data_IF_519076020655
#
_entry.id   IF_519076020655
#
_cell.length_a   1.000
_cell.length_b   1.000
_cell.length_c   1.000
_cell.angle_alpha   90.00
_cell.angle_beta   90.00
_cell.angle_gamma   90.00
#
_symmetry.space_group_name_H-M   'P 1'
#
loop_
_entity.id
_entity.type
_entity.pdbx_description
1 polymer ?
#
# COMPACT_ATOMS: atom_id res chain seq x y z
N UNK A 1 22.20 -1.00 -6.40
CA UNK A 1 20.40 -1.65 -6.80
C UNK A 1 20.52 -2.41 -7.51
N UNK A 2 20.59 -3.69 -7.61
CA UNK A 2 20.05 -4.95 -8.94
C UNK A 2 18.96 -4.37 -9.90
N UNK A 3 18.93 -5.07 -10.84
CA UNK A 3 17.55 -4.76 -11.47
C UNK A 3 17.01 -4.89 -11.33
N UNK A 4 16.31 -6.01 -10.22
CA UNK A 4 15.70 -7.26 -9.51
C UNK A 4 15.35 -6.24 -9.04
N UNK A 5 15.65 -5.21 -8.04
CA UNK A 5 15.39 -4.31 -7.22
C UNK A 5 14.70 -2.77 -7.25
N UNK A 6 15.02 -2.44 -8.23
CA UNK A 6 14.87 -1.22 -9.52
C UNK A 6 13.11 -1.98 -10.10
N UNK A 7 13.16 -3.05 -10.30
CA UNK A 7 12.14 -3.64 -10.85
C UNK A 7 10.88 -3.88 -10.12
N UNK A 8 11.39 -4.49 -8.78
CA UNK A 8 10.48 -4.70 -7.86
C UNK A 8 9.98 -3.53 -7.20
N UNK A 9 10.93 -2.55 -6.70
CA UNK A 9 10.39 -1.26 -5.88
C UNK A 9 9.62 -0.26 -7.04
N UNK A 10 9.99 -0.29 -7.77
CA UNK A 10 8.80 0.49 -9.36
C UNK A 10 7.31 -0.30 -9.56
N UNK A 11 7.57 -1.89 -9.59
CA UNK A 11 6.13 -2.63 -9.58
C UNK A 11 4.94 -2.21 -8.25
N UNK A 12 6.03 -2.38 -7.33
CA UNK A 12 5.18 -2.33 -6.08
C UNK A 12 4.81 -0.56 -5.51
N UNK A 13 5.18 0.08 -5.81
CA UNK A 13 5.00 1.66 -6.11
C UNK A 13 4.13 1.90 -7.22
N UNK A 14 3.79 1.38 -8.49
CA UNK A 14 2.64 1.43 -9.31
C UNK A 14 1.55 0.49 -8.61
N UNK A 15 1.79 -0.18 -8.42
CA UNK A 15 0.35 -0.91 -7.66
C UNK A 15 0.05 -0.23 -6.04
N UNK A 16 0.62 0.22 -5.36
CA UNK A 16 0.12 0.95 -3.76
C UNK A 16 -0.77 2.09 -5.16
N UNK A 17 -0.29 2.87 -5.65
CA UNK A 17 -0.93 4.14 -6.30
C UNK A 17 -2.30 3.53 -7.25
N UNK A 18 -2.22 2.67 -8.07
CA UNK A 18 -3.56 2.05 -8.38
C UNK A 18 -4.73 1.56 -7.50
N UNK A 19 -3.97 0.87 -6.25
CA UNK A 19 -4.59 0.18 -5.14
C UNK A 19 -5.41 1.24 -4.32
N UNK A 20 -4.52 2.40 -3.98
CA UNK A 20 -5.12 3.50 -3.41
C UNK A 20 -6.34 4.22 -4.52
N UNK A 21 -5.91 4.44 -5.60
CA UNK A 21 -6.61 4.74 -6.64
C UNK A 21 -8.30 4.19 -6.27
N UNK A 22 -8.05 3.03 -6.59
CA UNK A 22 -9.40 2.10 -6.72
C UNK A 22 -10.12 1.81 -5.29
N UNK A 23 -9.33 1.59 -3.85
CA UNK A 23 -10.30 1.81 -2.58
C UNK A 23 -10.83 3.05 -2.86
N UNK A 24 -10.28 4.51 -3.18
CA UNK A 24 -10.97 5.40 -2.82
C UNK A 24 -11.92 5.55 -3.59
N UNK A 25 -11.69 5.24 -5.00
CA UNK A 25 -13.14 5.10 -5.87
C UNK A 25 -14.46 4.45 -4.96
N UNK A 26 -13.88 3.03 -4.67
CA UNK A 26 -15.29 1.93 -4.15
C UNK A 26 -15.83 2.66 -2.85
N UNK A 27 -14.87 3.48 -1.87
CA UNK A 27 -15.07 3.92 -0.85
C UNK A 27 -15.77 5.27 -0.93
N UNK A 28 -16.00 5.81 -2.02
CA UNK A 28 -16.56 7.48 -2.43
C UNK A 28 -18.24 6.63 -3.16
N UNK A 29 -18.33 5.48 -3.95
CA UNK A 29 -19.22 4.88 -4.04
C UNK A 29 -20.43 4.62 -2.57
N UNK A 30 -19.88 4.67 -1.28
CA UNK A 30 -20.80 4.78 -0.32
C UNK A 30 -21.68 6.04 -0.55
N UNK A 31 -20.87 7.06 -0.42
CA UNK A 31 -22.20 8.46 -0.96
C UNK A 31 -23.60 7.95 -1.50
N UNK A 32 -22.97 7.29 -2.80
CA UNK A 32 -24.54 7.13 -3.38
C UNK A 32 -25.20 6.02 -2.84
N UNK A 33 -25.10 4.72 -2.39
CA UNK A 33 -25.73 3.85 -2.42
C UNK A 33 -25.89 3.37 -0.74
N UNK A 34 -25.33 4.22 0.28
CA UNK A 34 -25.35 4.36 1.89
C UNK A 34 -24.71 3.05 2.44
N UNK A 35 -23.92 2.25 1.25
CA UNK A 35 -24.06 0.43 1.85
C UNK A 35 -22.90 0.56 2.39
N UNK A 36 -22.72 0.20 4.01
CA UNK A 36 -21.59 0.40 4.60
C UNK A 36 -20.17 -0.78 4.34
N UNK A 37 -21.04 -1.80 3.11
CA UNK A 37 -20.17 -3.00 2.57
C UNK A 37 -18.79 -1.97 1.48
N UNK A 38 -19.48 -1.16 0.70
CA UNK A 38 -18.81 0.08 0.03
C UNK A 38 -17.33 0.58 0.88
N UNK A 39 -17.65 1.11 2.07
CA UNK A 39 -16.40 1.65 2.90
C UNK A 39 -15.67 0.47 2.85
N UNK A 40 -15.81 -0.75 3.59
CA UNK A 40 -15.59 -2.23 4.41
C UNK A 40 -14.62 -2.68 3.39
N UNK A 41 -15.06 -2.82 2.23
CA UNK A 41 -14.52 -3.44 0.66
C UNK A 41 -13.39 -2.42 0.02
N UNK A 42 -13.36 -1.28 -0.09
CA UNK A 42 -12.68 -0.11 -0.49
C UNK A 42 -11.02 0.20 0.82
N UNK A 43 -11.35 -0.23 2.23
CA UNK A 43 -10.61 0.15 3.07
C UNK A 43 -9.92 -1.63 3.12
N UNK A 44 -10.69 -2.05 3.03
CA UNK A 44 -9.93 -3.76 2.99
C UNK A 44 -8.89 -4.10 2.03
N UNK A 45 -9.28 -3.15 0.38
CA UNK A 45 -8.29 -3.41 -0.47
C UNK A 45 -7.20 -1.77 -0.30
N UNK A 46 -7.71 -1.25 -0.10
CA UNK A 46 -6.18 0.10 0.84
C UNK A 46 -5.39 -0.73 1.34
N UNK A 47 -6.10 -1.84 3.06
CA UNK A 47 -5.04 -2.05 3.66
C UNK A 47 -4.36 -3.66 3.37
N UNK A 48 -4.86 -4.17 2.22
CA UNK A 48 -4.25 -5.40 1.59
C UNK A 48 -3.21 -4.87 0.32
N UNK A 49 -2.99 -3.12 0.07
CA UNK A 49 -2.33 -2.89 -0.98
C UNK A 49 -0.88 -2.25 -0.32
N UNK A 50 -1.10 -2.38 1.66
CA UNK A 50 -0.46 -1.61 2.48
C UNK A 50 1.37 -3.01 2.73
N UNK A 51 1.08 -3.74 2.02
CA UNK A 51 1.70 -5.09 2.05
C UNK A 51 2.98 -4.46 0.85
N UNK A 52 2.75 -3.90 -0.30
CA UNK A 52 3.70 -3.40 -0.86
C UNK A 52 4.00 -2.15 -0.14
N UNK A 53 3.47 -1.22 0.35
CA UNK A 53 4.38 0.06 1.09
C UNK A 53 5.80 0.11 1.40
N UNK A 54 5.91 -1.45 2.04
CA UNK A 54 7.83 -0.61 2.33
C UNK A 54 8.87 -1.11 1.55
N UNK A 55 8.42 -1.53 -0.13
CA UNK A 55 9.10 -1.96 -1.10
C UNK A 55 9.21 -0.79 -1.56
N UNK A 56 7.72 0.19 -2.26
CA UNK A 56 7.64 1.02 -2.69
C UNK A 56 8.46 2.24 -1.74
N UNK A 57 8.04 2.23 -0.47
CA UNK A 57 8.69 3.37 0.40
C UNK A 57 10.14 3.05 0.56
N UNK A 58 10.97 2.01 0.42
CA UNK A 58 12.44 1.76 -0.07
C UNK A 58 12.74 2.39 -1.13
N UNK A 59 12.08 2.08 -2.45
CA UNK A 59 12.77 2.77 -3.41
C UNK A 59 12.56 4.00 -3.67
N UNK A 60 11.25 4.94 -3.07
CA UNK A 60 10.79 6.37 -3.14
C UNK A 60 12.13 6.76 -2.15
N UNK A 61 12.66 6.36 -1.29
CA UNK A 61 13.51 6.48 -0.25
C UNK A 61 15.12 6.78 -1.34
N UNK A 62 15.54 5.39 -1.76
CA UNK A 62 16.15 5.37 -2.48
C UNK A 62 16.40 6.30 -3.64
N UNK A 63 15.28 6.51 -4.25
CA UNK A 63 15.15 7.64 -5.52
C UNK A 63 15.52 9.10 -5.02
N UNK A 64 15.37 9.72 -3.91
CA UNK A 64 15.50 10.52 -2.90
C UNK A 64 16.72 11.08 -2.29
N UNK A 65 17.46 9.90 -2.55
CA UNK A 65 19.06 9.76 -1.85
C UNK A 65 19.18 9.74 -0.45
N UNK A 66 17.91 9.62 0.01
CA UNK A 66 17.98 8.98 1.23
C UNK A 66 18.53 7.39 2.07
N UNK A 67 18.91 6.72 0.93
CA UNK A 67 19.17 5.40 1.22
C UNK A 67 18.07 4.27 1.46
N UNK A 68 18.06 3.07 1.56
CA UNK A 68 17.29 2.12 1.70
C UNK A 68 16.47 2.47 3.37
N UNK A 69 15.45 1.69 3.17
CA UNK A 69 14.65 1.85 4.49
C UNK A 69 16.00 1.13 5.35
N UNK A 70 15.78 0.94 6.77
CA UNK A 70 15.91 0.42 7.60
C UNK A 70 14.97 -1.11 8.06
N UNK A 71 15.91 -1.97 8.27
CA UNK A 71 14.88 -3.66 8.42
C UNK A 71 13.87 -3.31 9.58
N UNK A 72 13.94 -2.56 10.82
CA UNK A 72 12.76 -1.87 11.99
C UNK A 72 12.01 -1.88 10.96
N UNK A 73 11.84 -0.28 10.39
CA UNK A 73 11.06 -0.24 9.67
C UNK A 73 10.23 -0.45 8.62
N UNK A 74 11.29 -1.11 7.66
CA UNK A 74 10.65 -1.92 6.78
C UNK A 74 9.76 -3.12 7.23
N UNK A 75 9.79 -4.02 8.68
CA UNK A 75 8.87 -4.80 9.09
C UNK A 75 7.67 -4.14 9.45
N UNK A 76 7.66 -3.12 10.32
CA UNK A 76 6.79 -1.57 10.92
C UNK A 76 5.55 -2.16 9.53
N UNK A 77 6.06 -0.81 8.65
CA UNK A 77 5.11 -0.70 7.74
C UNK A 77 4.56 -1.53 6.78
N UNK A 78 5.43 -3.07 6.77
CA UNK A 78 4.67 -4.37 5.71
C UNK A 78 3.59 -4.53 7.32
N UNK A 79 3.87 -4.78 8.32
CA UNK A 79 2.74 -5.38 9.44
C UNK A 79 2.03 -4.57 10.17
N UNK A 80 2.20 -3.01 9.90
CA UNK A 80 1.42 -1.81 10.76
C UNK A 80 -0.43 -2.78 10.80
N UNK A 81 -0.50 -2.77 9.81
CA UNK A 81 -1.99 -2.89 9.25
C UNK A 81 -2.64 -4.00 8.68
N UNK A 82 -1.56 -5.40 8.77
CA UNK A 82 -1.65 -6.72 8.85
C UNK A 82 -3.07 -7.10 9.71
N UNK A 83 -3.26 -6.64 11.29
CA UNK A 83 -3.84 -6.86 11.83
C UNK A 83 -5.46 -6.37 11.33
N UNK A 84 -5.55 -5.10 11.02
CA UNK A 84 -6.45 -4.49 10.57
C UNK A 84 -7.26 -4.87 9.07
N UNK A 85 -6.13 -5.70 8.50
CA UNK A 85 -7.01 -6.45 6.88
C UNK A 85 -7.24 -7.28 7.49
N UNK A 86 -7.05 -8.25 8.72
CA UNK A 86 -7.38 -9.57 9.10
C UNK A 86 -8.68 -9.87 9.58
N UNK A 87 -9.06 -8.59 10.24
CA UNK A 87 -10.48 -8.41 10.78
C UNK A 87 -11.59 -7.53 9.78
N UNK A 88 -11.69 -7.17 8.66
CA UNK A 88 -12.17 -6.37 8.00
C UNK A 88 -13.31 -6.94 6.81
#
# INVERSE_FOLDING_TARGET
>A
MDIVDILQGSLSLVYVLISFIIGFTIISKYSKYKNRLYVLVGMCWVMLSTLWLPEAASFLMSLLGFGTLDIGWYFIIGNAFVPVALFC
#
